data_IF_924479892456
#
_entry.id   IF_924479892456
#
_cell.length_a   1.000
_cell.length_b   1.000
_cell.length_c   1.000
_cell.angle_alpha   90.00
_cell.angle_beta   90.00
_cell.angle_gamma   90.00
#
_symmetry.space_group_name_H-M   'P 1'
#
loop_
_entity.id
_entity.type
_entity.pdbx_description
1 polymer ?
#
# COMPACT_ATOMS: atom_id res chain seq x y z
N UNK A 1 -55.65 -11.21 -15.18
CA UNK A 1 -54.39 -9.81 -14.68
C UNK A 1 -53.22 -9.88 -14.73
N UNK A 2 -52.13 -9.89 -15.43
CA UNK A 2 -51.30 -10.14 -15.65
C UNK A 2 -50.12 -8.90 -16.29
N UNK A 3 -49.02 -8.84 -15.07
CA UNK A 3 -48.44 -8.22 -14.95
C UNK A 3 -47.14 -8.00 -15.72
N UNK A 4 -46.67 -6.45 -16.30
CA UNK A 4 -45.88 -6.65 -17.25
C UNK A 4 -44.04 -7.34 -16.64
N UNK A 5 -43.78 -7.64 -17.94
CA UNK A 5 -42.74 -8.53 -17.83
C UNK A 5 -41.41 -7.27 -17.56
N UNK A 6 -40.33 -7.43 -16.90
CA UNK A 6 -38.78 -6.93 -16.57
C UNK A 6 -38.38 -6.97 -17.68
N UNK A 7 -37.26 -5.79 -18.40
CA UNK A 7 -35.96 -6.78 -18.85
C UNK A 7 -35.35 -6.70 -17.95
N UNK A 8 -34.52 -8.10 -18.31
CA UNK A 8 -33.29 -8.29 -17.32
C UNK A 8 -32.20 -7.74 -17.66
N UNK A 9 -31.37 -6.87 -16.43
CA UNK A 9 -30.11 -6.10 -16.86
C UNK A 9 -29.06 -7.19 -17.55
N UNK A 10 -28.03 -6.67 -18.13
CA UNK A 10 -26.67 -7.40 -18.96
C UNK A 10 -26.29 -7.14 -17.48
N UNK A 11 -25.72 -8.98 -17.25
CA UNK A 11 -24.36 -9.18 -16.05
C UNK A 11 -22.96 -8.82 -16.36
N UNK A 12 -22.28 -7.95 -16.05
CA UNK A 12 -20.89 -7.65 -16.08
C UNK A 12 -20.13 -8.87 -15.85
N UNK A 13 -19.56 -8.53 -16.94
CA UNK A 13 -18.15 -10.03 -16.86
C UNK A 13 -17.49 -10.08 -15.84
N UNK A 14 -17.23 -10.90 -14.99
CA UNK A 14 -16.82 -10.84 -14.08
C UNK A 14 -14.78 -11.26 -14.55
N UNK A 15 -14.13 -10.36 -14.61
CA UNK A 15 -12.88 -10.05 -14.44
C UNK A 15 -12.09 -11.60 -13.57
N UNK A 16 -12.05 -12.33 -14.67
CA UNK A 16 -10.88 -13.71 -14.49
C UNK A 16 -9.89 -13.45 -13.79
N UNK A 17 -9.69 -13.71 -12.22
CA UNK A 17 -8.14 -13.52 -12.02
C UNK A 17 -6.76 -14.52 -12.16
N UNK A 18 -6.06 -13.77 -13.23
CA UNK A 18 -5.24 -14.20 -13.90
C UNK A 18 -4.69 -15.45 -12.67
N UNK A 19 -3.85 -16.75 -13.62
CA UNK A 19 -3.17 -17.96 -12.21
C UNK A 19 -1.88 -16.99 -11.81
N UNK A 20 -1.71 -17.07 -10.47
CA UNK A 20 -0.67 -16.60 -9.25
C UNK A 20 0.43 -17.33 -9.57
N UNK A 21 2.09 -16.97 -9.85
CA UNK A 21 2.75 -17.77 -9.50
C UNK A 21 3.16 -17.58 -8.28
N UNK A 22 3.71 -19.28 -7.82
CA UNK A 22 3.94 -19.99 -7.21
C UNK A 22 5.25 -19.23 -6.07
N UNK A 23 5.96 -18.66 -6.75
CA UNK A 23 6.81 -18.11 -6.05
C UNK A 23 6.84 -16.58 -5.86
N UNK A 24 7.02 -15.93 -4.90
CA UNK A 24 6.23 -14.36 -4.21
C UNK A 24 7.41 -13.17 -5.25
N UNK A 25 8.04 -13.75 -6.53
CA UNK A 25 9.04 -13.04 -7.32
C UNK A 25 8.08 -12.60 -8.33
N UNK A 26 6.55 -12.69 -8.34
CA UNK A 26 5.64 -11.89 -9.43
C UNK A 26 6.04 -10.41 -9.78
N UNK A 27 6.26 -9.89 -10.61
CA UNK A 27 6.46 -8.66 -11.08
C UNK A 27 5.38 -7.72 -10.55
N UNK A 28 5.55 -7.01 -9.55
CA UNK A 28 4.33 -6.05 -8.94
C UNK A 28 4.08 -5.40 -10.87
N UNK A 29 2.89 -5.54 -10.78
CA UNK A 29 2.32 -4.66 -11.92
C UNK A 29 2.17 -3.29 -12.41
N UNK A 30 2.39 -2.72 -13.64
CA UNK A 30 2.28 -0.93 -13.48
C UNK A 30 1.37 -0.69 -12.99
N UNK A 31 0.01 -1.25 -13.39
CA UNK A 31 -1.07 -0.97 -12.54
C UNK A 31 -1.22 -1.18 -11.40
N UNK A 32 -0.43 -1.44 -10.27
CA UNK A 32 -0.22 -1.86 -9.15
C UNK A 32 0.39 -0.32 -8.21
N UNK A 33 1.48 0.07 -9.07
CA UNK A 33 2.10 0.83 -8.64
C UNK A 33 1.80 1.83 -9.19
N UNK A 34 0.83 2.05 -10.26
CA UNK A 34 0.33 3.38 -10.17
C UNK A 34 -0.95 3.79 -8.59
N UNK A 35 -1.63 2.67 -8.56
CA UNK A 35 -2.56 2.61 -7.14
C UNK A 35 -2.20 3.24 -6.35
N UNK A 36 -0.76 2.82 -6.01
CA UNK A 36 0.05 3.35 -4.78
C UNK A 36 -0.07 4.84 -4.75
N UNK A 37 0.02 5.71 -5.73
CA UNK A 37 -0.28 7.34 -6.20
C UNK A 37 -1.01 8.11 -6.36
N UNK A 38 -2.35 6.68 -6.81
CA UNK A 38 -3.92 7.64 -7.16
C UNK A 38 -4.29 7.81 -5.91
N UNK A 39 -4.77 9.20 -6.33
CA UNK A 39 -5.35 10.30 -4.89
C UNK A 39 -4.93 11.00 -4.06
N UNK A 40 -3.21 11.03 -4.43
CA UNK A 40 -2.06 11.77 -3.30
C UNK A 40 -2.21 13.22 -4.59
N UNK A 41 -2.22 13.92 -3.45
CA UNK A 41 -1.64 16.00 -3.90
C UNK A 41 -0.15 15.60 -4.67
N UNK A 42 -0.19 16.70 -4.77
CA UNK A 42 1.77 17.26 -5.44
C UNK A 42 2.76 17.10 -3.99
N UNK A 43 2.04 17.05 -3.41
CA UNK A 43 3.56 17.04 -1.75
C UNK A 43 4.05 15.62 -1.21
N UNK A 44 2.42 14.91 -1.06
CA UNK A 44 2.12 13.65 -0.35
C UNK A 44 2.66 12.95 -1.83
N UNK A 45 1.80 12.89 -2.95
CA UNK A 45 3.27 12.24 -4.33
C UNK A 45 4.40 12.22 -4.16
N UNK A 46 5.63 13.79 -3.99
CA UNK A 46 6.63 13.71 -3.62
C UNK A 46 7.55 13.03 -2.56
N UNK A 47 6.42 13.11 -1.36
CA UNK A 47 6.79 12.30 -0.26
C UNK A 47 6.96 10.56 -0.52
N UNK A 48 5.76 10.28 -1.19
CA UNK A 48 5.78 8.33 -1.40
C UNK A 48 7.31 8.20 -2.59
N UNK A 49 7.51 9.50 -3.21
CA UNK A 49 7.77 9.09 -4.84
C UNK A 49 9.51 9.18 -4.22
N UNK A 50 9.85 9.86 -3.48
CA UNK A 50 10.83 10.27 -2.99
C UNK A 50 12.30 9.19 -3.17
N UNK A 51 13.54 9.38 -3.44
CA UNK A 51 14.47 8.98 -4.31
C UNK A 51 15.19 8.88 -2.75
N UNK A 52 17.02 8.71 -3.00
CA UNK A 52 17.63 8.30 -2.05
C UNK A 52 17.56 9.96 -1.02
N UNK A 53 18.45 9.12 -0.01
CA UNK A 53 19.09 10.48 1.21
C UNK A 53 17.83 10.47 1.77
N UNK A 54 18.21 11.13 3.25
CA UNK A 54 17.09 12.17 4.07
C UNK A 54 16.30 12.82 3.46
N UNK A 55 14.95 13.05 4.28
CA UNK A 55 13.50 13.17 3.90
C UNK A 55 12.91 13.66 4.93
N UNK A 56 12.43 14.83 5.36
CA UNK A 56 11.74 15.41 6.35
C UNK A 56 10.45 16.07 5.83
N UNK A 57 9.77 15.63 6.26
CA UNK A 57 7.78 15.86 6.42
C UNK A 57 7.19 16.21 7.28
N UNK A 58 7.12 17.49 6.99
CA UNK A 58 6.17 18.37 7.92
C UNK A 58 4.91 18.60 7.51
N UNK A 59 3.99 18.36 8.08
CA UNK A 59 2.38 17.96 7.92
C UNK A 59 1.65 18.23 9.34
N UNK A 60 0.43 18.93 9.16
CA UNK A 60 -0.83 19.64 9.55
C UNK A 60 -1.66 18.23 10.27
N UNK A 61 -2.05 18.23 11.24
CA UNK A 61 -3.38 17.34 11.62
C UNK A 61 -4.10 17.08 10.41
N UNK A 62 -4.34 15.70 10.27
CA UNK A 62 -5.51 15.40 9.19
C UNK A 62 -4.55 15.45 7.63
N UNK A 63 -3.67 15.58 7.28
CA UNK A 63 -3.18 15.63 6.57
C UNK A 63 -2.82 14.07 5.70
N UNK A 64 -2.90 13.37 6.23
CA UNK A 64 -2.97 11.58 5.67
C UNK A 64 -1.29 11.34 5.80
N UNK A 65 -0.57 12.04 6.95
CA UNK A 65 0.64 11.28 7.27
C UNK A 65 1.29 9.94 7.01
N UNK A 66 0.30 9.21 7.60
CA UNK A 66 0.03 7.66 8.39
C UNK A 66 0.43 7.12 6.70
N UNK A 67 -1.18 7.74 5.67
CA UNK A 67 -0.76 7.12 4.21
C UNK A 67 0.35 7.17 3.65
N UNK A 68 0.73 8.74 3.62
CA UNK A 68 2.30 9.08 2.77
C UNK A 68 2.99 7.41 3.65
N UNK A 69 3.09 7.06 4.73
CA UNK A 69 4.28 6.49 4.99
C UNK A 69 4.14 5.21 4.39
N UNK A 70 2.64 4.81 4.66
CA UNK A 70 2.81 3.76 4.61
C UNK A 70 2.64 3.54 2.88
N UNK A 71 2.01 4.04 2.04
CA UNK A 71 2.32 4.29 0.72
C UNK A 71 3.63 4.40 0.18
N UNK A 72 4.61 4.82 1.00
CA UNK A 72 5.99 5.27 0.74
C UNK A 72 6.78 3.76 1.01
N UNK A 73 6.22 2.85 2.23
CA UNK A 73 6.60 1.63 2.36
C UNK A 73 6.76 1.05 1.06
N UNK A 74 5.27 0.75 0.70
CA UNK A 74 4.95 -0.27 -0.21
C UNK A 74 5.40 0.24 -1.88
N UNK A 75 5.67 1.53 -1.70
CA UNK A 75 6.33 2.16 -3.22
C UNK A 75 7.38 1.57 -3.13
N UNK A 76 8.62 1.43 -2.04
CA UNK A 76 9.83 1.09 -2.34
C UNK A 76 10.12 -0.68 -2.42
N UNK A 77 9.37 -0.67 -1.58
CA UNK A 77 8.73 -2.70 -2.17
C UNK A 77 8.47 -3.09 -3.47
N UNK A 78 7.09 -2.26 -3.86
CA UNK A 78 6.92 -2.24 -5.21
C UNK A 78 7.68 -1.91 -6.44
N UNK A 79 8.41 -1.12 -6.43
CA UNK A 79 9.94 -0.40 -7.58
C UNK A 79 10.91 -1.08 -7.23
N UNK A 80 10.85 -2.11 -6.11
CA UNK A 80 12.30 -2.60 -6.33
C UNK A 80 13.16 -2.03 -5.52
N UNK A 81 13.09 -1.00 -4.83
CA UNK A 81 14.24 -0.13 -4.42
C UNK A 81 14.68 -0.56 -3.13
N UNK A 82 13.60 -1.48 -2.35
CA UNK A 82 14.00 -1.82 -1.14
C UNK A 82 13.36 -3.32 -1.29
N UNK A 83 14.10 -4.21 -0.47
CA UNK A 83 13.01 -5.45 0.16
C UNK A 83 12.48 -5.21 1.51
N UNK A 84 11.80 -5.66 1.25
CA UNK A 84 10.92 -5.01 2.81
C UNK A 84 11.39 -5.85 3.77
N UNK A 85 12.62 -6.56 4.19
CA UNK A 85 13.27 -6.71 5.15
C UNK A 85 14.37 -6.09 5.26
N UNK A 86 14.48 -4.80 4.21
CA UNK A 86 15.17 -3.58 4.25
C UNK A 86 14.63 -2.35 5.01
N UNK A 87 13.18 -2.81 5.35
CA UNK A 87 12.52 -1.10 5.53
C UNK A 87 12.14 -1.11 7.32
N UNK A 88 12.44 -0.52 7.91
CA UNK A 88 12.28 -0.32 9.57
C UNK A 88 11.48 1.22 9.59
N UNK A 89 10.43 0.82 10.08
CA UNK A 89 9.54 1.99 10.45
C UNK A 89 9.44 2.02 12.22
N UNK A 90 9.29 3.09 12.43
CA UNK A 90 9.23 3.37 14.46
C UNK A 90 7.59 4.15 14.45
N UNK A 91 7.33 4.24 15.23
CA UNK A 91 6.11 5.03 16.05
C UNK A 91 5.86 4.85 17.53
N UNK A 92 5.67 5.73 18.20
CA UNK A 92 5.32 5.76 19.28
C UNK A 92 4.18 5.01 20.31
N UNK A 93 3.28 4.38 19.36
CA UNK A 93 2.20 3.54 20.46
C UNK A 93 2.33 2.67 19.39
N UNK A 94 1.72 1.39 19.99
CA UNK A 94 1.46 -0.19 19.82
C UNK A 94 0.23 0.00 18.77
N UNK A 95 -0.68 0.36 18.95
CA UNK A 95 -1.83 1.25 18.38
C UNK A 95 -1.54 1.56 16.59
N UNK A 96 -0.71 2.37 16.64
CA UNK A 96 0.12 2.65 15.55
C UNK A 96 0.88 2.26 14.15
N UNK A 97 1.49 1.33 15.26
CA UNK A 97 2.51 0.21 14.87
C UNK A 97 1.39 -0.64 13.73
N UNK A 98 0.59 -1.35 14.86
CA UNK A 98 -0.19 -2.13 14.45
C UNK A 98 -0.98 -1.76 13.11
N UNK A 99 -1.79 -0.59 13.09
CA UNK A 99 -2.61 0.10 12.29
C UNK A 99 -1.85 0.64 11.32
N UNK A 100 -0.66 0.69 10.84
CA UNK A 100 0.74 0.80 9.93
C UNK A 100 0.39 -0.31 8.72
N UNK A 101 0.96 -1.54 10.01
CA UNK A 101 1.50 -3.17 9.36
C UNK A 101 0.15 -3.75 8.61
N UNK A 102 -1.07 -3.17 9.15
CA UNK A 102 -2.43 -4.03 8.57
C UNK A 102 -2.45 -2.97 7.09
N UNK A 103 -1.87 -1.65 7.15
CA UNK A 103 -2.37 -1.22 5.94
C UNK A 103 -1.07 -1.34 4.48
N UNK A 104 0.31 -1.70 5.63
CA UNK A 104 1.42 -2.01 3.80
C UNK A 104 1.25 -3.46 3.54
N UNK A 105 0.77 -4.06 4.84
CA UNK A 105 -0.18 -5.88 3.69
C UNK A 105 -1.30 -5.98 2.75
N UNK A 106 -2.18 -5.04 3.34
CA UNK A 106 -3.31 -4.18 2.44
C UNK A 106 -2.30 -4.12 1.06
N UNK A 107 -1.44 -3.26 1.14
CA UNK A 107 -0.72 -2.67 -0.20
C UNK A 107 0.50 -3.72 -1.17
N UNK A 108 1.12 -4.34 -0.07
CA UNK A 108 2.07 -5.11 -0.60
C UNK A 108 1.56 -7.02 -0.42
N UNK A 109 1.24 -7.28 -1.40
CA UNK A 109 0.79 -8.94 -1.39
C UNK A 109 1.90 -9.77 -0.63
N UNK A 110 0.89 -10.67 -0.10
CA UNK A 110 1.70 -11.90 0.52
C UNK A 110 2.68 -12.62 -0.02
N UNK A 111 3.79 -13.21 0.67
CA UNK A 111 5.09 -13.80 0.19
C UNK A 111 6.47 -12.90 0.26
N UNK A 112 6.00 -11.84 0.25
CA UNK A 112 7.33 -11.10 0.47
C UNK A 112 7.71 -10.89 2.24
N UNK A 113 8.93 -11.10 2.42
CA UNK A 113 9.31 -10.69 4.13
C UNK A 113 8.62 -9.62 4.58
N UNK A 114 8.26 -9.78 5.72
CA UNK A 114 7.42 -8.31 6.77
C UNK A 114 8.37 -7.45 6.91
N UNK A 115 8.04 -5.75 6.28
CA UNK A 115 8.43 -4.54 7.05
C UNK A 115 8.74 -5.21 8.48
N UNK A 116 9.59 -4.47 8.91
CA UNK A 116 9.78 -4.38 10.18
C UNK A 116 8.91 -3.06 10.58
N UNK A 117 7.91 -3.25 11.16
CA UNK A 117 7.17 -2.33 11.85
C UNK A 117 6.87 -2.06 13.40
N UNK A 118 8.00 -1.41 13.98
CA UNK A 118 7.81 -1.18 15.74
C UNK A 118 7.46 -0.01 16.57
N UNK A 119 7.30 0.27 17.74
CA UNK A 119 7.20 0.88 18.46
C UNK A 119 8.76 1.55 18.54
N UNK A 120 9.30 2.87 19.15
CA UNK A 120 10.62 2.75 19.63
C UNK A 120 11.02 1.85 20.53
N UNK A 121 10.49 1.85 21.37
CA UNK A 121 10.51 0.18 22.51
C UNK A 121 10.33 -1.08 22.53
N UNK A 122 9.84 -1.62 22.01
CA UNK A 122 10.34 -2.92 21.09
C UNK A 122 11.00 -3.30 20.22
N UNK A 123 11.49 -2.31 19.74
CA UNK A 123 12.95 -2.03 18.71
C UNK A 123 13.96 -2.36 19.77
N UNK A 124 14.30 -1.60 20.48
CA UNK A 124 15.52 -1.29 21.35
C UNK A 124 15.41 -2.15 22.46
#
# INVERSE_FOLDING_TARGET
MTAPDRPSSPATPAIAASPRPPDGNAPVSLERVAELLRGLDRDQRRAVTHGEGPMLVIAGPGTGKTEVITRRVAWLIATKRARPSEVLALTFTDRASDEMQSRVDVLVPYGHAEASIHTFHAFG
#
